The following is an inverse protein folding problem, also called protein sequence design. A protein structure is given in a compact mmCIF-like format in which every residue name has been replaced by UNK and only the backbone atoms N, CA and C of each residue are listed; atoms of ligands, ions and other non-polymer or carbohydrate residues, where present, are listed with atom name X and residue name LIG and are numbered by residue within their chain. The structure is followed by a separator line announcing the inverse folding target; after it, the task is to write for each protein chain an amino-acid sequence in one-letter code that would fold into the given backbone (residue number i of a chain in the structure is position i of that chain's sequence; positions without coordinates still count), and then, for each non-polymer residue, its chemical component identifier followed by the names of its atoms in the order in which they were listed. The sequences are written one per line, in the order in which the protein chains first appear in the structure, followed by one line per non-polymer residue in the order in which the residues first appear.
data_IF_647913473621
#
_entry.id   IF_647913473621
#
_cell.length_a   1.000
_cell.length_b   1.000
_cell.length_c   1.000
_cell.angle_alpha   90.00
_cell.angle_beta   90.00
_cell.angle_gamma   90.00
#
_symmetry.space_group_name_H-M   'P 1'
#
loop_
_entity.id
_entity.type
_entity.pdbx_description
1 polymer ?
#
# COMPACT_ATOMS: atom_id res chain seq x y z
N UNK A 1 -4.84 -27.84 -15.06
CA UNK A 1 -4.90 -26.72 -15.21
C UNK A 1 -5.65 -26.54 -13.91
N UNK A 2 -5.16 -24.70 -13.53
CA UNK A 2 -6.22 -24.39 -12.15
C UNK A 2 -7.47 -24.01 -13.07
N UNK A 3 -8.42 -23.84 -11.94
CA UNK A 3 -9.53 -23.07 -12.27
C UNK A 3 -9.43 -22.01 -11.95
N UNK A 4 -10.31 -20.66 -12.49
CA UNK A 4 -10.61 -19.46 -12.79
C UNK A 4 -10.46 -18.99 -11.24
N UNK A 5 -11.19 -19.63 -10.40
CA UNK A 5 -11.49 -19.42 -9.11
C UNK A 5 -10.08 -19.82 -8.13
N UNK A 6 -9.35 -21.02 -8.75
CA UNK A 6 -7.86 -21.24 -7.68
C UNK A 6 -7.25 -20.13 -8.43
N UNK A 7 -7.17 -19.38 -9.47
CA UNK A 7 -6.48 -18.72 -10.03
C UNK A 7 -6.81 -17.30 -9.25
N UNK A 8 -7.43 -16.54 -8.30
CA UNK A 8 -7.94 -16.08 -7.94
C UNK A 8 -7.79 -15.75 -6.80
N UNK A 9 -8.05 -17.02 -6.29
CA UNK A 9 -7.45 -17.64 -4.92
C UNK A 9 -5.97 -17.05 -4.95
N UNK A 10 -5.47 -17.88 -5.26
CA UNK A 10 -3.94 -17.30 -5.55
C UNK A 10 -3.37 -16.23 -5.86
N UNK A 11 -3.91 -15.47 -6.26
CA UNK A 11 -3.77 -14.04 -6.92
C UNK A 11 -3.51 -12.99 -5.77
N UNK A 12 -4.98 -13.27 -4.87
CA UNK A 12 -4.89 -12.63 -3.64
C UNK A 12 -4.16 -12.92 -2.62
N UNK A 13 -3.81 -14.02 -2.93
CA UNK A 13 -2.76 -14.37 -1.68
C UNK A 13 -1.22 -13.91 -2.11
N UNK A 14 -1.10 -13.72 -3.21
CA UNK A 14 0.38 -13.57 -3.84
C UNK A 14 0.55 -11.68 -3.77
N UNK A 15 -1.21 -11.15 -3.77
CA UNK A 15 -1.08 -9.47 -3.41
C UNK A 15 -1.15 -9.16 -2.10
N UNK A 16 -1.46 -10.07 -0.98
CA UNK A 16 -1.62 -9.70 0.48
C UNK A 16 0.51 -9.85 0.57
N UNK A 17 1.06 -10.88 0.51
CA UNK A 17 2.46 -11.26 0.39
C UNK A 17 2.82 -9.61 -0.40
N UNK A 18 2.80 -9.63 -1.07
CA UNK A 18 3.82 -7.98 -1.79
C UNK A 18 2.80 -7.31 -1.12
N UNK A 19 1.78 -6.63 -0.68
CA UNK A 19 1.79 -6.06 0.42
C UNK A 19 2.49 -5.77 1.95
N UNK A 20 2.76 -6.77 2.41
CA UNK A 20 2.97 -7.07 3.39
C UNK A 20 4.81 -6.74 3.30
N UNK A 21 5.08 -7.28 1.86
CA UNK A 21 6.65 -6.86 1.80
C UNK A 21 6.80 -5.59 1.53
N UNK A 22 5.56 -5.17 1.08
CA UNK A 22 5.81 -3.24 0.38
C UNK A 22 6.13 -2.65 2.07
N UNK A 23 4.94 -2.88 2.97
CA UNK A 23 4.96 -2.54 4.49
C UNK A 23 6.21 -2.66 5.11
N UNK A 24 6.94 -3.59 5.16
CA UNK A 24 8.08 -3.76 5.40
C UNK A 24 9.30 -3.20 5.00
N UNK A 25 9.40 -3.29 3.72
CA UNK A 25 10.57 -1.97 2.88
C UNK A 25 10.20 -0.98 2.97
N UNK A 26 9.01 -0.22 2.88
CA UNK A 26 9.19 1.31 2.67
C UNK A 26 8.08 2.37 3.56
N UNK A 27 6.81 1.78 4.00
CA UNK A 27 5.93 1.88 5.10
C UNK A 27 6.61 2.29 6.47
N UNK A 28 7.15 0.76 6.77
CA UNK A 28 7.89 1.32 8.08
C UNK A 28 8.99 2.31 8.09
N UNK A 29 9.84 2.09 6.99
CA UNK A 29 11.11 3.50 7.04
C UNK A 29 10.62 4.74 7.42
N UNK A 30 9.53 4.95 6.25
CA UNK A 30 9.15 6.47 6.42
C UNK A 30 8.16 6.59 7.39
N UNK A 31 7.84 6.09 7.98
CA UNK A 31 6.51 6.14 9.36
C UNK A 31 7.80 6.55 10.27
N UNK A 32 8.90 5.54 10.41
CA UNK A 32 10.21 5.54 11.03
C UNK A 32 10.84 7.32 11.03
N UNK A 33 11.01 7.36 9.56
CA UNK A 33 11.37 8.51 9.41
C UNK A 33 10.68 10.20 10.12
N UNK A 34 8.65 9.87 9.66
CA UNK A 34 7.92 10.87 10.38
C UNK A 34 8.43 10.93 12.07
N UNK A 35 8.40 9.65 12.17
CA UNK A 35 8.70 9.73 14.06
C UNK A 35 10.19 10.46 14.23
N UNK A 36 11.05 10.65 13.98
CA UNK A 36 11.94 11.36 14.12
C UNK A 36 11.70 12.52 14.05
N UNK A 37 11.04 13.04 12.96
CA UNK A 37 10.74 14.36 12.84
C UNK A 37 9.58 15.11 13.73
N UNK A 38 9.06 14.15 14.56
CA UNK A 38 8.00 14.52 15.31
C UNK A 38 6.28 14.55 14.86
N UNK A 39 6.25 13.66 13.87
CA UNK A 39 5.27 13.71 12.76
C UNK A 39 4.59 13.19 13.44
N UNK A 40 2.70 12.82 13.09
CA UNK A 40 1.76 11.67 13.31
C UNK A 40 1.04 11.42 12.26
N UNK A 41 2.13 11.41 11.05
CA UNK A 41 1.51 10.98 9.75
C UNK A 41 2.51 10.96 8.64
N UNK A 42 2.38 9.95 7.68
CA UNK A 42 3.32 10.34 6.52
C UNK A 42 2.33 9.62 4.99
N UNK A 43 3.09 9.84 4.06
CA UNK A 43 2.51 9.48 2.87
C UNK A 43 3.76 8.59 2.18
N UNK A 44 3.01 7.51 1.34
CA UNK A 44 3.81 6.56 0.92
C UNK A 44 3.50 6.51 -0.68
N UNK A 45 4.24 6.79 -1.62
CA UNK A 45 4.00 6.31 -3.05
C UNK A 45 3.88 5.08 -3.06
N UNK A 46 2.87 4.82 -4.11
CA UNK A 46 2.82 3.46 -4.81
C UNK A 46 3.76 3.66 -5.91
N UNK A 47 3.97 4.65 -6.81
CA UNK A 47 4.44 4.63 -8.15
C UNK A 47 5.91 4.68 -7.82
N UNK A 48 6.50 4.21 -8.92
CA UNK A 48 8.11 4.40 -8.61
C UNK A 48 8.62 2.90 -7.71
N UNK A 49 7.66 1.96 -7.58
CA UNK A 49 8.10 0.68 -6.61
C UNK A 49 8.36 -0.27 -7.55
N UNK A 50 9.09 -1.42 -7.64
CA UNK A 50 9.47 -2.09 -8.63
C UNK A 50 8.57 -3.03 -8.32
N UNK A 51 6.61 -2.82 -8.03
CA UNK A 51 5.98 -3.47 -8.23
C UNK A 51 5.64 -3.34 -9.60
N UNK A 52 6.04 -3.21 -10.50
CA UNK A 52 5.82 -2.46 -11.84
C UNK A 52 4.24 -3.48 -12.77
N UNK A 53 3.98 -4.61 -12.35
CA UNK A 53 3.26 -5.59 -13.05
C UNK A 53 1.79 -6.04 -12.18
N UNK A 54 1.40 -5.21 -10.66
CA UNK A 54 0.46 -5.47 -10.10
C UNK A 54 -0.28 -4.15 -10.28
N UNK A 55 -1.99 -4.98 -10.40
CA UNK A 55 -2.65 -3.70 -9.85
C UNK A 55 -2.54 -2.65 -8.78
N UNK A 56 -1.96 -1.96 -9.18
CA UNK A 56 -1.99 -0.59 -8.13
C UNK A 56 -2.93 -0.26 -7.08
N UNK A 57 -4.21 -0.28 -7.61
CA UNK A 57 -5.46 0.26 -7.05
C UNK A 57 -5.88 -1.29 -6.14
N UNK A 58 -5.59 -2.31 -6.50
CA UNK A 58 -5.96 -3.10 -5.87
C UNK A 58 -4.64 -3.86 -4.70
N UNK A 59 -3.64 -3.44 -5.17
CA UNK A 59 -2.51 -3.80 -3.72
C UNK A 59 -2.47 -2.44 -2.79
N UNK A 60 -2.84 -1.27 -3.16
CA UNK A 60 -3.29 -0.42 -2.59
C UNK A 60 -4.21 -0.38 -1.46
N UNK A 61 -5.60 -0.79 -1.74
CA UNK A 61 -7.07 -1.34 -0.75
C UNK A 61 -6.17 -2.46 -0.01
N UNK A 62 -5.50 -3.44 -0.13
CA UNK A 62 -4.63 -4.35 0.70
C UNK A 62 -3.81 -3.91 1.72
N UNK A 63 -2.74 -3.00 1.19
CA UNK A 63 -2.11 -2.40 2.12
C UNK A 63 -2.34 -1.10 3.10
N UNK A 64 -3.61 -0.73 2.91
CA UNK A 64 -4.23 0.27 3.95
C UNK A 64 -4.86 -0.77 4.92
N UNK A 65 -5.70 -1.96 4.15
CA UNK A 65 -6.57 -2.94 5.30
C UNK A 65 -5.35 -3.21 6.02
N UNK A 66 -3.92 -3.68 5.81
CA UNK A 66 -3.39 -4.10 6.77
C UNK A 66 -2.99 -3.41 7.62
N UNK A 67 -2.82 -1.95 7.19
CA UNK A 67 -2.47 -0.89 8.20
C UNK A 67 -3.65 -0.72 9.17
N UNK A 68 -4.50 -0.50 8.61
CA UNK A 68 -5.77 -0.78 9.37
C UNK A 68 -6.14 -1.89 10.95
N UNK A 69 -5.05 -2.82 10.20
CA UNK A 69 -5.23 -3.86 11.25
C UNK A 69 -4.40 -3.88 12.26
N UNK A 70 -3.03 -2.86 12.02
CA UNK A 70 -2.54 -2.77 13.15
C UNK A 70 -2.50 -1.65 13.66
N UNK A 71 -3.56 -0.55 13.41
CA UNK A 71 -4.39 0.16 14.41
C UNK A 71 -3.95 1.56 13.94
N UNK A 72 -3.44 1.25 12.54
CA UNK A 72 -3.30 2.92 11.79
C UNK A 72 -4.43 3.52 11.16
N UNK A 73 -4.83 4.90 11.19
CA UNK A 73 -5.39 5.53 9.79
C UNK A 73 -5.10 5.03 8.81
N UNK A 74 -5.34 4.47 8.06
CA UNK A 74 -4.92 4.43 6.28
C UNK A 74 -5.91 4.97 5.42
N UNK A 75 -5.95 5.74 4.52
CA UNK A 75 -6.50 6.12 3.42
C UNK A 75 -5.62 6.16 2.02
N UNK A 76 -6.24 5.44 0.82
CA UNK A 76 -5.49 4.78 -0.32
C UNK A 76 -6.36 6.52 -1.24
N UNK A 77 -5.27 7.54 -1.89
CA UNK A 77 -5.80 8.90 -2.23
C UNK A 77 -5.16 8.20 -3.96
N UNK A 78 -6.29 7.88 -4.62
CA UNK A 78 -6.23 7.55 -5.68
C UNK A 78 -6.67 9.10 -6.74
N UNK A 79 -5.49 9.42 -7.64
CA UNK A 79 -6.30 10.77 -7.98
C UNK A 79 -5.82 10.70 -9.56
N UNK A 80 -7.14 10.53 -10.82
CA UNK A 80 -7.17 10.05 -11.63
C UNK A 80 -7.43 11.63 -12.41
N UNK A 81 -6.80 12.31 -12.27
CA UNK A 81 -6.44 14.28 -12.96
C UNK A 81 -5.54 13.79 -14.23
N UNK A 82 -5.82 14.97 -14.96
CA UNK A 82 -5.28 14.95 -16.41
C UNK A 82 -3.38 15.96 -16.03
N UNK A 83 -3.77 16.29 -14.62
CA UNK A 83 -2.27 16.80 -13.94
C UNK A 83 -1.24 16.28 -13.49
N UNK A 84 -1.15 14.37 -13.06
CA UNK A 84 -0.36 13.96 -12.41
C UNK A 84 -0.78 12.93 -11.76
N UNK A 85 -0.25 11.81 -11.44
CA UNK A 85 -0.75 10.63 -10.89
C UNK A 85 0.20 10.87 -8.96
N UNK A 86 -0.80 11.05 -8.76
CA UNK A 86 -1.05 11.21 -7.20
C UNK A 86 -1.70 9.71 -6.74
N UNK A 87 -0.78 8.75 -6.55
CA UNK A 87 -1.04 7.25 -6.14
C UNK A 87 -0.83 7.64 -4.76
N UNK A 88 -0.93 7.82 -3.57
CA UNK A 88 -0.56 7.75 -2.33
C UNK A 88 -1.30 6.80 -1.66
N UNK A 89 -0.48 6.85 0.09
CA UNK A 89 -1.64 5.93 0.77
C UNK A 89 -1.09 7.26 2.04
N UNK A 90 -2.26 7.82 2.41
CA UNK A 90 -1.94 8.15 3.47
C UNK A 90 -2.35 7.55 4.41
N UNK A 91 -0.87 7.64 5.97
CA UNK A 91 -1.29 7.00 7.13
C UNK A 91 -0.84 7.86 8.58
N UNK A 92 -1.74 7.85 9.37
CA UNK A 92 -1.74 8.50 10.10
C UNK A 92 -2.00 7.74 11.44
N UNK A 93 -1.17 8.14 12.56
CA UNK A 93 -1.38 7.07 13.99
C UNK A 93 -1.71 8.04 15.19
N UNK A 94 -2.03 9.59 15.03
CA UNK A 94 -2.37 10.30 16.33
C UNK A 94 -3.93 9.70 17.22
#
# INVERSE_FOLDING_TARGET
MITAEQAKEKTKERIRVLAEEFIINYVGMLIQTAIDKGKFFTKVSLEGTDIAEVDLAVLGEEVVKLLKERGYEAEHVYYDGSNGYDNYILIKWE
#
